data_IF_699386071226
#
_entry.id   IF_699386071226
#
_cell.length_a   1.000
_cell.length_b   1.000
_cell.length_c   1.000
_cell.angle_alpha   90.00
_cell.angle_beta   90.00
_cell.angle_gamma   90.00
#
_symmetry.space_group_name_H-M   'P 1'
#
loop_
_entity.id
_entity.type
_entity.pdbx_description
1 polymer ?
#
# COMPACT_ATOMS: atom_id res chain seq x y z
N UNK A 1 19.27 15.49 -2.10
CA UNK A 1 17.56 15.48 -2.12
C UNK A 1 17.46 14.98 -0.17
N UNK A 2 16.56 14.66 0.34
CA UNK A 2 17.07 14.65 1.84
C UNK A 2 17.05 12.87 2.02
N UNK A 3 18.13 12.44 2.57
CA UNK A 3 18.49 10.66 2.93
C UNK A 3 16.82 10.71 4.28
N UNK A 4 16.53 9.62 3.67
CA UNK A 4 15.35 8.85 4.79
C UNK A 4 16.04 9.00 6.36
N UNK A 5 17.22 9.30 6.28
CA UNK A 5 17.89 9.18 7.76
C UNK A 5 17.92 10.70 8.35
N UNK A 6 17.18 11.78 7.11
CA UNK A 6 17.33 13.50 7.71
C UNK A 6 15.68 13.43 7.74
N UNK A 7 15.07 12.40 7.58
CA UNK A 7 12.99 12.72 7.29
C UNK A 7 12.85 13.21 8.68
N UNK A 8 12.16 14.32 8.55
CA UNK A 8 11.11 14.99 10.13
C UNK A 8 9.77 14.29 10.14
N UNK A 9 9.65 13.10 8.89
CA UNK A 9 8.39 12.76 9.49
C UNK A 9 8.73 10.96 9.83
N UNK A 10 9.73 10.83 10.46
CA UNK A 10 10.35 9.62 10.39
C UNK A 10 9.70 8.57 11.28
N UNK A 11 8.92 9.16 12.80
CA UNK A 11 8.46 8.70 13.44
C UNK A 11 6.95 8.06 13.24
N UNK A 12 6.20 9.01 12.57
CA UNK A 12 4.94 8.31 12.19
C UNK A 12 5.11 7.34 11.12
N UNK A 13 5.94 7.23 9.89
CA UNK A 13 5.93 6.30 8.87
C UNK A 13 6.71 4.94 8.89
N UNK A 14 5.67 3.60 8.94
CA UNK A 14 6.45 2.32 9.26
C UNK A 14 7.79 1.84 8.40
N UNK A 15 8.44 2.39 7.11
CA UNK A 15 9.16 2.27 6.44
C UNK A 15 9.89 3.19 6.67
N UNK A 16 10.39 4.45 7.34
CA UNK A 16 10.93 5.60 7.85
C UNK A 16 11.69 4.75 9.64
N UNK A 17 10.71 4.33 10.01
CA UNK A 17 10.64 3.61 11.64
C UNK A 17 11.66 2.65 11.73
N UNK A 18 12.59 2.35 10.49
CA UNK A 18 13.31 0.89 10.75
C UNK A 18 14.62 1.08 11.42
N UNK A 19 15.11 0.27 11.92
CA UNK A 19 16.63 0.68 12.81
C UNK A 19 17.61 1.47 11.69
N UNK A 20 18.91 1.75 11.87
CA UNK A 20 19.32 2.60 11.73
C UNK A 20 20.36 2.40 10.72
N UNK A 21 20.49 0.89 10.24
CA UNK A 21 21.41 0.03 9.54
C UNK A 21 20.48 -0.33 8.44
N UNK A 22 19.02 -0.92 8.89
CA UNK A 22 18.43 -1.28 8.06
C UNK A 22 17.80 -0.16 7.15
N UNK A 23 17.62 1.35 7.59
CA UNK A 23 17.71 1.98 6.36
C UNK A 23 18.56 2.62 5.59
N UNK A 24 19.78 2.43 6.50
CA UNK A 24 20.82 2.98 5.59
C UNK A 24 21.07 2.02 3.94
N UNK A 25 20.33 0.68 3.91
CA UNK A 25 20.23 -0.41 2.91
C UNK A 25 19.22 0.39 2.21
N UNK A 26 17.83 0.12 3.08
CA UNK A 26 17.31 0.86 2.35
C UNK A 26 16.62 1.91 1.60
N UNK A 27 17.82 2.96 1.97
CA UNK A 27 18.24 4.35 1.12
C UNK A 27 19.13 4.07 0.05
N UNK A 28 19.71 3.03 -0.35
CA UNK A 28 20.74 3.05 -0.72
C UNK A 28 20.13 1.78 -2.20
N UNK A 29 18.57 1.44 -2.14
CA UNK A 29 18.00 1.02 -2.89
C UNK A 29 16.57 1.98 -3.29
N UNK A 30 16.61 2.74 -2.82
CA UNK A 30 15.55 3.55 -3.25
C UNK A 30 16.09 4.06 -4.39
N UNK A 31 15.08 4.79 -5.61
CA UNK A 31 14.88 5.62 -6.10
C UNK A 31 13.94 6.59 -5.68
N UNK A 32 14.22 7.77 -5.92
CA UNK A 32 12.98 9.63 -5.43
C UNK A 32 12.77 10.23 -6.84
N UNK A 33 11.77 10.16 -6.48
CA UNK A 33 11.21 11.27 -7.94
C UNK A 33 10.12 12.27 -7.42
N UNK A 34 10.19 13.80 -8.04
CA UNK A 34 9.01 14.52 -7.76
C UNK A 34 8.22 14.04 -9.54
N UNK A 35 6.86 14.21 -9.06
CA UNK A 35 6.05 13.54 -9.82
C UNK A 35 4.44 15.06 -9.89
N UNK A 36 3.86 15.40 -10.94
CA UNK A 36 3.01 16.04 -10.91
C UNK A 36 1.74 15.51 -10.76
N UNK A 37 0.81 16.21 -10.46
CA UNK A 37 -0.52 15.44 -10.31
C UNK A 37 -0.68 15.02 -11.70
N UNK A 38 -2.21 14.10 -11.48
CA UNK A 38 -2.35 13.22 -12.09
C UNK A 38 -1.33 12.19 -13.05
N UNK A 39 0.17 12.05 -12.25
CA UNK A 39 0.48 11.16 -12.90
C UNK A 39 -0.02 9.66 -12.19
N UNK A 40 0.25 8.65 -13.07
CA UNK A 40 -0.04 7.63 -12.77
C UNK A 40 1.02 6.92 -12.42
N UNK A 41 1.37 6.23 -11.02
CA UNK A 41 2.40 5.39 -10.73
C UNK A 41 2.81 4.18 -11.07
N UNK A 42 1.46 3.30 -10.77
CA UNK A 42 0.63 2.01 -11.72
C UNK A 42 -0.28 1.44 -11.74
N UNK A 43 -0.93 0.86 -13.02
CA UNK A 43 -2.04 0.54 -13.25
C UNK A 43 -2.27 -0.79 -12.86
N UNK A 44 -3.78 -0.98 -12.21
CA UNK A 44 -4.54 -2.81 -12.23
C UNK A 44 -4.05 -3.31 -13.53
N UNK A 45 -3.77 -4.45 -13.06
CA UNK A 45 -3.09 -5.82 -14.03
C UNK A 45 -2.12 -5.45 -14.74
N UNK A 46 -1.19 -4.51 -14.76
CA UNK A 46 0.36 -4.39 -14.79
C UNK A 46 0.86 -5.02 -13.92
N UNK A 47 2.53 -5.88 -14.70
CA UNK A 47 3.41 -6.44 -13.59
C UNK A 47 4.02 -5.97 -12.26
N UNK A 48 3.80 -6.13 -11.47
CA UNK A 48 4.62 -5.18 -10.78
C UNK A 48 6.05 -5.48 -10.01
N UNK A 49 6.43 -4.76 -10.72
CA UNK A 49 8.07 -4.35 -10.96
C UNK A 49 8.57 -3.71 -9.18
N UNK A 50 8.02 -3.52 -8.71
CA UNK A 50 8.17 -2.84 -7.44
C UNK A 50 7.40 -2.10 -6.46
N UNK A 51 7.58 -1.41 -5.55
CA UNK A 51 6.60 -0.33 -4.83
C UNK A 51 7.17 0.77 -4.75
N UNK A 52 5.56 1.79 -4.54
CA UNK A 52 6.43 3.32 -4.23
C UNK A 52 5.70 4.04 -3.07
N UNK A 53 6.65 4.46 -2.02
CA UNK A 53 6.95 5.26 -0.96
C UNK A 53 6.00 6.34 -1.24
N UNK A 54 5.13 6.77 -0.51
CA UNK A 54 4.50 8.35 -1.04
C UNK A 54 5.17 9.04 0.21
N UNK A 55 6.32 10.44 -0.24
CA UNK A 55 6.64 10.94 0.85
C UNK A 55 6.09 12.21 0.97
N UNK A 56 5.36 12.75 0.22
CA UNK A 56 4.33 14.03 0.36
C UNK A 56 3.54 13.90 -1.06
N UNK A 57 2.16 14.33 -0.85
CA UNK A 57 1.24 14.24 -0.95
C UNK A 57 -0.36 13.46 -1.32
N UNK A 58 -0.94 13.26 -2.02
CA UNK A 58 -1.94 12.32 -2.59
C UNK A 58 -2.29 11.57 -3.19
N UNK A 59 -2.85 9.73 -3.15
CA UNK A 59 -2.69 8.88 -4.49
C UNK A 59 -4.11 8.63 -4.35
N UNK A 60 -5.21 8.46 -5.52
CA UNK A 60 -6.29 8.11 -5.77
C UNK A 60 -5.84 6.59 -6.21
N UNK A 61 -6.40 5.55 -4.57
CA UNK A 61 -6.32 4.34 -5.35
C UNK A 61 -7.86 3.83 -5.85
N UNK A 62 -7.67 3.16 -7.68
CA UNK A 62 -9.31 3.07 -7.96
C UNK A 62 -8.54 1.28 -8.09
N UNK A 63 -9.92 1.04 -8.77
CA UNK A 63 -10.08 -0.60 -9.92
C UNK A 63 -11.06 -0.07 -10.56
N UNK A 64 -10.83 -0.81 -11.79
CA UNK A 64 -11.81 -1.25 -12.55
C UNK A 64 -13.06 -1.89 -12.44
N UNK A 65 -14.19 -1.67 -12.62
CA UNK A 65 -15.58 -2.22 -12.78
C UNK A 65 -15.35 -3.40 -13.87
N UNK A 66 -16.29 -4.78 -13.90
CA UNK A 66 -16.79 -5.07 -14.95
C UNK A 66 -16.88 -4.52 -15.98
N UNK A 67 -18.31 -3.29 -16.02
CA UNK A 67 -18.76 -2.18 -17.10
C UNK A 67 -17.85 -1.38 -17.47
N UNK A 68 -16.19 -1.34 -16.99
CA UNK A 68 -15.74 -0.40 -17.24
C UNK A 68 -15.48 1.36 -16.56
N UNK A 69 -16.53 1.35 -15.63
CA UNK A 69 -16.73 2.37 -14.64
C UNK A 69 -15.81 1.92 -13.46
N UNK A 70 -14.59 2.90 -13.02
CA UNK A 70 -13.48 3.11 -12.38
C UNK A 70 -13.83 3.54 -10.81
N UNK A 71 -14.10 2.86 -9.72
CA UNK A 71 -14.46 2.96 -8.69
C UNK A 71 -13.30 3.31 -7.78
N UNK A 72 -13.69 4.58 -6.96
CA UNK A 72 -12.47 5.18 -6.05
C UNK A 72 -12.76 4.44 -4.67
N UNK A 73 -11.50 3.53 -4.24
CA UNK A 73 -11.48 2.52 -3.02
C UNK A 73 -11.48 3.62 -2.14
N UNK A 74 -9.92 4.37 -1.81
CA UNK A 74 -9.57 5.28 -1.16
C UNK A 74 -8.76 5.88 -1.54
N UNK A 75 -7.85 7.22 -0.75
CA UNK A 75 -7.07 8.08 -1.04
C UNK A 75 -5.93 7.70 -0.26
N UNK A 76 -4.63 7.57 -0.65
CA UNK A 76 -3.65 7.38 0.27
C UNK A 76 -2.60 8.64 0.56
N UNK A 77 -1.91 8.80 1.68
CA UNK A 77 -1.55 9.89 2.20
C UNK A 77 -0.07 9.55 2.35
N UNK A 78 1.14 10.59 2.89
CA UNK A 78 2.06 10.75 3.10
C UNK A 78 2.58 8.87 4.17
N UNK A 79 3.57 8.90 3.72
CA UNK A 79 3.92 7.33 4.77
C UNK A 79 3.30 6.00 4.27
N UNK A 80 2.53 5.95 3.33
CA UNK A 80 2.05 5.08 2.86
C UNK A 80 2.61 4.66 1.94
N UNK A 81 2.62 3.29 1.62
CA UNK A 81 3.42 1.91 0.62
C UNK A 81 2.44 1.52 -0.07
N UNK A 82 2.35 1.46 -1.87
CA UNK A 82 1.39 1.50 -2.71
C UNK A 82 2.26 -0.04 -3.40
N UNK A 83 1.37 -0.80 -3.88
CA UNK A 83 1.58 -2.23 -4.64
C UNK A 83 2.50 -3.15 -3.93
N UNK A 84 2.58 -3.26 -2.62
CA UNK A 84 3.46 -3.82 -1.55
C UNK A 84 2.82 -5.81 -1.75
N UNK A 85 1.40 -5.64 -2.20
CA UNK A 85 1.04 -6.88 -1.67
C UNK A 85 1.19 -7.28 -3.18
N UNK A 86 1.16 -6.91 -4.43
CA UNK A 86 1.73 -7.18 -5.17
C UNK A 86 2.83 -7.71 -5.89
N UNK A 87 3.44 -6.79 -5.01
CA UNK A 87 5.17 -6.80 -5.72
C UNK A 87 5.87 -8.41 -4.23
N UNK A 88 5.26 -8.41 -3.36
CA UNK A 88 5.21 -9.70 -2.51
C UNK A 88 4.83 -11.47 -3.28
N UNK A 89 4.36 -11.14 -3.62
CA UNK A 89 3.25 -11.94 -3.80
C UNK A 89 3.53 -12.35 -5.64
N UNK A 90 4.32 -11.54 -6.28
CA UNK A 90 4.46 -11.69 -7.52
C UNK A 90 3.70 -11.86 -8.64
N UNK A 91 2.44 -11.21 -7.84
CA UNK A 91 1.24 -10.71 -9.35
C UNK A 91 1.25 -9.40 -9.93
N UNK A 92 0.35 -9.13 -10.86
CA UNK A 92 -0.42 -7.86 -11.34
C UNK A 92 -0.78 -6.75 -10.44
N UNK A 93 -0.55 -6.24 -10.19
CA UNK A 93 -1.27 -5.04 -9.54
C UNK A 93 -2.32 -4.65 -9.15
N UNK A 94 -3.52 -4.87 -8.20
CA UNK A 94 -4.65 -5.17 -8.33
C UNK A 94 -5.81 -3.74 -8.42
N UNK A 95 -4.63 -2.97 -8.28
CA UNK A 95 -5.68 -1.96 -8.37
C UNK A 95 -4.49 -0.56 -9.16
N UNK A 96 -5.44 0.29 -9.27
CA UNK A 96 -4.78 1.67 -10.33
C UNK A 96 -4.57 2.86 -9.22
N UNK A 97 -3.20 2.88 -8.92
CA UNK A 97 -2.41 4.93 -8.29
C UNK A 97 -2.56 5.41 -8.95
N UNK A 98 -3.33 6.85 -8.85
CA UNK A 98 -2.97 8.17 -9.78
C UNK A 98 -2.70 9.08 -8.55
N UNK A 99 -1.87 10.09 -8.93
CA UNK A 99 -1.44 11.39 -8.17
C UNK A 99 -2.18 12.41 -8.01
N UNK A 100 -2.66 12.69 -7.09
CA UNK A 100 -3.95 13.77 -6.60
C UNK A 100 -3.17 15.04 -6.99
N UNK A 101 -2.01 15.07 -6.24
CA UNK A 101 -1.30 16.53 -6.00
C UNK A 101 0.63 16.06 -6.46
N UNK A 102 1.27 17.44 -6.69
CA UNK A 102 2.30 17.49 -7.11
C UNK A 102 2.92 16.63 -5.77
N UNK A 103 3.88 15.39 -5.95
CA UNK A 103 4.13 14.30 -4.76
C UNK A 103 5.31 13.88 -5.45
N UNK A 104 5.98 14.05 -3.97
CA UNK A 104 7.41 13.12 -3.66
C UNK A 104 7.14 11.74 -3.32
N UNK A 105 7.83 10.94 -4.57
CA UNK A 105 7.31 9.31 -4.55
C UNK A 105 8.97 8.51 -4.40
N UNK A 106 8.83 7.53 -3.21
CA UNK A 106 10.54 6.61 -3.66
C UNK A 106 10.02 5.73 -4.59
N UNK A 107 10.68 5.12 -4.82
CA UNK A 107 10.10 3.64 -5.89
C UNK A 107 11.43 2.81 -5.27
N UNK A 108 11.04 1.59 -4.79
CA UNK A 108 12.13 0.43 -4.68
C UNK A 108 11.55 -0.92 -5.61
N UNK A 109 12.48 -1.03 -6.77
CA UNK A 109 12.43 -2.58 -7.33
C UNK A 109 12.02 -3.48 -6.37
N UNK A 110 11.34 -4.57 -6.97
CA UNK A 110 10.35 -5.44 -6.64
C UNK A 110 11.93 -6.75 -5.93
N UNK A 111 12.78 -6.81 -6.76
CA UNK A 111 14.48 -7.77 -6.62
C UNK A 111 14.71 -7.16 -5.45
N UNK A 112 15.24 -5.87 -5.76
CA UNK A 112 16.02 -5.19 -4.45
C UNK A 112 14.98 -5.27 -3.01
N UNK A 113 13.56 -4.63 -3.07
CA UNK A 113 13.15 -5.29 -2.09
C UNK A 113 12.90 -6.56 -0.81
N UNK A 114 12.45 -7.89 -1.82
CA UNK A 114 12.73 -9.03 -1.50
C UNK A 114 13.76 -9.47 -0.98
N UNK A 115 15.34 -9.07 -1.77
CA UNK A 115 16.57 -9.47 -0.82
C UNK A 115 16.60 -8.28 0.28
N UNK A 116 16.41 -7.14 0.05
CA UNK A 116 16.42 -6.31 1.57
C UNK A 116 15.78 -6.94 2.47
N UNK A 117 14.37 -7.83 2.47
CA UNK A 117 13.41 -7.79 3.73
C UNK A 117 14.10 -9.45 3.63
N UNK A 118 14.33 -9.97 3.08
CA UNK A 118 15.06 -11.36 4.00
C UNK A 118 16.71 -10.91 4.45
N UNK A 119 17.15 -10.08 4.02
CA UNK A 119 18.19 -9.95 4.39
C UNK A 119 18.38 -9.11 6.21
N UNK A 120 16.51 -8.16 6.15
CA UNK A 120 16.39 -7.57 7.51
C UNK A 120 14.89 -8.39 8.07
N UNK A 121 15.03 -9.55 8.66
CA UNK A 121 13.89 -10.09 9.11
C UNK A 121 12.93 -9.17 10.21
N UNK A 122 13.27 -8.08 10.82
CA UNK A 122 12.81 -7.10 11.56
C UNK A 122 11.82 -6.11 10.85
N UNK A 123 12.39 -5.63 9.60
CA UNK A 123 11.41 -5.18 8.73
C UNK A 123 10.53 -5.96 7.82
N UNK A 124 10.51 -7.31 8.05
CA UNK A 124 9.48 -8.36 7.13
C UNK A 124 8.34 -8.24 8.70
N UNK A 125 8.68 -7.81 9.84
CA UNK A 125 7.62 -8.34 10.68
C UNK A 125 6.67 -6.74 10.91
N UNK A 126 7.29 -6.12 10.17
CA UNK A 126 6.88 -4.16 9.96
C UNK A 126 6.00 -4.33 9.06
N UNK A 127 6.13 -5.26 7.56
CA UNK A 127 5.57 -5.40 6.87
C UNK A 127 4.02 -6.22 6.81
N UNK A 128 4.86 -7.44 7.83
CA UNK A 128 3.46 -8.29 8.01
C UNK A 128 2.38 -7.15 8.47
N UNK A 129 2.67 -6.87 9.87
CA UNK A 129 1.67 -5.89 10.63
C UNK A 129 1.02 -4.87 9.60
N UNK A 130 1.82 -4.34 8.53
CA UNK A 130 1.03 -3.21 7.82
C UNK A 130 0.22 -4.42 6.89
N UNK A 131 0.06 -5.18 6.50
CA UNK A 131 -0.17 -6.02 5.10
C UNK A 131 -1.74 -6.42 5.93
N UNK A 132 -1.44 -6.79 7.59
CA UNK A 132 -2.54 -7.16 8.48
C UNK A 132 -3.68 -5.94 8.59
N UNK A 133 -3.02 -4.68 9.07
CA UNK A 133 -4.23 -3.60 8.87
C UNK A 133 -4.52 -3.27 7.88
N UNK A 134 -4.10 -3.34 6.71
CA UNK A 134 -4.73 -3.14 5.53
C UNK A 134 -5.98 -3.72 5.01
N UNK A 135 -5.46 -5.41 5.54
CA UNK A 135 -6.81 -6.26 5.23
C UNK A 135 -7.91 -6.03 6.28
N UNK A 136 -7.52 -5.50 7.57
CA UNK A 136 -8.20 -5.08 8.31
C UNK A 136 -9.48 -3.89 7.93
N UNK A 137 -9.06 -3.22 7.75
CA UNK A 137 -9.21 -1.94 6.45
C UNK A 137 -10.25 -2.06 5.32
N UNK A 138 -10.02 -3.40 4.70
CA UNK A 138 -10.32 -3.61 3.72
C UNK A 138 -12.26 -4.22 4.30
N UNK A 139 -12.03 -5.34 5.32
CA UNK A 139 -13.07 -5.96 5.68
C UNK A 139 -13.97 -4.72 6.45
N UNK A 140 -13.65 -3.50 7.03
CA UNK A 140 -14.35 -2.26 7.79
C UNK A 140 -15.07 -1.80 5.96
N UNK A 141 -13.91 -1.49 5.22
CA UNK A 141 -14.90 -1.07 4.15
C UNK A 141 -16.06 -1.93 3.66
N UNK A 142 -15.75 -2.78 3.25
CA UNK A 142 -16.76 -3.91 3.43
C UNK A 142 -18.01 -4.35 3.46
N UNK A 143 -17.38 -4.10 5.25
CA UNK A 143 -18.82 -4.20 6.38
C UNK A 143 -20.14 -2.97 5.89
N UNK A 144 -19.37 -1.63 5.85
CA UNK A 144 -19.53 -0.61 5.39
C UNK A 144 -20.81 -0.50 4.08
N UNK A 145 -20.36 -0.73 3.05
CA UNK A 145 -20.83 -0.97 1.67
C UNK A 145 -21.92 -2.00 1.97
N UNK A 146 -22.08 -3.08 3.01
CA UNK A 146 -22.66 -3.98 3.08
C UNK A 146 -24.05 -3.83 3.88
N UNK A 147 -23.71 -2.72 5.18
CA UNK A 147 -24.52 -2.05 5.94
C UNK A 147 -26.14 -0.90 4.80
N UNK A 148 -24.99 -0.45 3.80
CA UNK A 148 -25.62 0.66 3.01
C UNK A 148 -26.80 -0.38 2.25
N UNK A 149 -26.21 -1.33 1.89
CA UNK A 149 -27.46 -2.42 0.60
C UNK A 149 -28.44 -2.99 1.54
N UNK A 150 -28.16 -3.58 2.70
CA UNK A 150 -28.76 -4.71 3.61
C UNK A 150 -29.85 -3.94 4.39
N UNK A 151 -30.72 -3.15 3.56
CA UNK A 151 -32.23 -2.31 4.06
C UNK A 151 -32.95 -3.58 4.12
N UNK A 152 -33.03 -4.42 3.79
CA UNK A 152 -33.55 -5.96 4.42
C UNK A 152 -33.42 -6.66 5.52
N UNK A 153 -33.73 -7.02 6.45
CA UNK A 153 -33.56 -8.61 7.38
C UNK A 153 -34.06 -9.26 7.05
N UNK A 154 -32.69 -9.90 5.98
CA UNK A 154 -33.08 -11.49 5.87
C UNK A 154 -32.43 -12.46 6.95
N UNK A 155 -33.45 -13.28 7.37
CA UNK A 155 -32.84 -13.95 8.96
C UNK A 155 -31.57 -14.25 8.76
N UNK A 156 -30.41 -14.07 8.98
CA UNK A 156 -29.28 -14.65 9.27
C UNK A 156 -29.45 -15.92 9.81
N UNK A 157 -29.21 -16.95 9.10
CA UNK A 157 -29.15 -18.22 9.40
C UNK A 157 -27.56 -18.18 10.11
N UNK A 158 -27.45 -18.40 11.34
CA UNK A 158 -26.16 -18.20 12.00
C UNK A 158 -25.64 -19.67 11.84
N UNK A 159 -24.18 -19.48 11.42
CA UNK A 159 -23.42 -21.39 10.95
C UNK A 159 -22.92 -21.23 12.64
N UNK A 160 -23.28 -22.24 12.90
CA UNK A 160 -22.54 -22.95 14.23
C UNK A 160 -21.35 -22.77 13.98
N UNK A 161 -20.86 -22.76 15.08
CA UNK A 161 -19.69 -22.82 15.69
C UNK A 161 -18.71 -23.89 15.52
N UNK A 162 -17.79 -24.26 14.71
CA UNK A 162 -17.41 -25.83 15.06
C UNK A 162 -16.17 -25.89 16.04
N UNK A 163 -16.07 -24.47 16.88
CA UNK A 163 -14.95 -24.82 18.09
C UNK A 163 -15.57 -23.81 18.56
N UNK A 164 -16.59 -23.92 20.22
CA UNK A 164 -16.04 -23.48 21.34
C UNK A 164 -15.12 -23.49 22.42
#
# INVERSE_FOLDING_TARGET
MPSCLSCEFRPDRIFCDMPADSLRVFDAIKTTGSFPRNTVLFSEGKPARGIFLLCDGRAKLSICAENGRRLTLRIAGPGEVLGLGAALSNTPYEITAELLDASQVIYVRRKDLVKFLKDHPEVCMQVVRMLSQDLHGAYERVRTIGMIYTRRPRSIVRPRAIFA
#
